data_IF_748246156070
#
_entry.id   IF_748246156070
#
_cell.length_a   1.000
_cell.length_b   1.000
_cell.length_c   1.000
_cell.angle_alpha   90.00
_cell.angle_beta   90.00
_cell.angle_gamma   90.00
#
_symmetry.space_group_name_H-M   'P 1'
#
loop_
_entity.id
_entity.type
_entity.pdbx_description
1 polymer ?
#
# COMPACT_ATOMS: atom_id res chain seq x y z
N UNK A 1 -0.50 -1.53 -30.37
CA UNK A 1 0.50 -2.34 -28.73
C UNK A 1 -0.78 -3.54 -28.87
N UNK A 2 0.14 -4.61 -27.59
CA UNK A 2 -0.60 -5.44 -27.71
C UNK A 2 0.01 -5.35 -26.05
N UNK A 3 -0.87 -5.18 -24.98
CA UNK A 3 -0.60 -4.67 -23.51
C UNK A 3 -0.74 -6.06 -22.47
N UNK A 4 -1.16 -7.25 -23.50
CA UNK A 4 -1.15 -8.49 -22.90
C UNK A 4 0.07 -9.44 -22.71
N UNK A 5 1.13 -8.64 -23.53
CA UNK A 5 2.59 -9.35 -22.97
C UNK A 5 3.25 -9.15 -21.81
N UNK A 6 2.74 -8.10 -21.01
CA UNK A 6 3.71 -7.62 -20.19
C UNK A 6 2.73 -7.97 -18.80
N UNK A 7 1.44 -8.57 -18.46
CA UNK A 7 1.26 -9.47 -18.37
C UNK A 7 2.15 -10.18 -16.46
N UNK A 8 2.58 -11.13 -17.27
CA UNK A 8 2.92 -12.68 -16.47
C UNK A 8 4.34 -12.43 -15.50
N UNK A 9 4.63 -11.34 -15.09
CA UNK A 9 5.91 -11.20 -14.30
C UNK A 9 5.78 -9.94 -13.21
N UNK A 10 5.64 -8.85 -14.24
CA UNK A 10 5.69 -7.51 -12.86
C UNK A 10 4.42 -7.01 -12.48
N UNK A 11 4.19 -6.84 -10.66
CA UNK A 11 3.18 -6.35 -10.36
C UNK A 11 3.11 -4.94 -10.32
N UNK A 12 2.59 -4.50 -11.71
CA UNK A 12 2.20 -2.92 -11.71
C UNK A 12 0.75 -2.02 -11.35
N UNK A 13 0.83 -0.74 -10.85
CA UNK A 13 -0.54 -0.19 -10.29
C UNK A 13 -1.67 -0.77 -10.93
N UNK A 14 -1.62 -0.92 -11.86
CA UNK A 14 -2.77 -1.10 -13.14
C UNK A 14 -3.41 -2.80 -13.51
N UNK A 15 -2.21 -3.66 -12.55
CA UNK A 15 -2.56 -5.04 -12.50
C UNK A 15 -3.90 -5.82 -12.28
N UNK A 16 -4.40 -6.47 -13.22
CA UNK A 16 -5.75 -6.90 -13.13
C UNK A 16 -6.77 -7.70 -11.75
N UNK A 17 -5.59 -8.57 -11.19
CA UNK A 17 -5.91 -9.36 -10.26
C UNK A 17 -5.41 -8.24 -8.73
N UNK A 18 -4.34 -8.09 -8.34
CA UNK A 18 -3.69 -7.74 -7.47
C UNK A 18 -2.75 -6.21 -7.70
N UNK A 19 -3.02 -4.88 -7.80
CA UNK A 19 -2.42 -3.92 -7.75
C UNK A 19 -1.46 -3.76 -7.30
N UNK A 20 -0.15 -3.46 -8.24
CA UNK A 20 1.44 -3.02 -7.69
C UNK A 20 2.13 -2.19 -6.54
N UNK A 21 3.31 -2.28 -6.25
CA UNK A 21 3.33 -1.46 -5.21
C UNK A 21 4.40 -0.11 -5.98
N UNK A 22 3.87 0.95 -6.96
CA UNK A 22 3.90 1.83 -6.92
C UNK A 22 4.87 1.63 -8.44
N UNK A 23 4.69 1.33 -9.54
CA UNK A 23 5.10 1.04 -11.16
C UNK A 23 4.12 0.79 -11.66
N UNK A 24 3.99 2.09 -12.81
CA UNK A 24 3.10 1.80 -14.19
C UNK A 24 4.08 0.87 -15.12
N UNK A 25 2.97 0.03 -15.95
CA UNK A 25 3.82 -0.74 -17.00
C UNK A 25 4.03 0.86 -18.14
N UNK A 26 4.68 0.11 -19.67
CA UNK A 26 4.73 0.76 -20.29
C UNK A 26 3.70 1.05 -21.24
N UNK A 27 2.54 0.10 -21.22
CA UNK A 27 1.24 0.50 -21.95
C UNK A 27 0.72 1.09 -21.01
N UNK A 28 0.76 1.30 -19.65
CA UNK A 28 -0.22 2.18 -18.84
C UNK A 28 -0.07 3.69 -18.83
N UNK A 29 1.60 3.84 -19.03
CA UNK A 29 1.87 5.50 -19.56
C UNK A 29 1.82 5.48 -21.11
N UNK A 30 1.70 4.51 -21.98
CA UNK A 30 1.12 4.91 -23.14
C UNK A 30 0.08 5.31 -23.16
N UNK A 31 -0.99 4.70 -22.44
CA UNK A 31 -2.34 5.20 -22.47
C UNK A 31 -2.76 5.90 -22.08
N UNK A 32 -2.06 6.46 -20.86
CA UNK A 32 -1.77 8.17 -19.82
C UNK A 32 -2.06 9.28 -20.67
N UNK A 33 -0.50 9.01 -21.53
CA UNK A 33 0.18 10.08 -22.81
C UNK A 33 -0.94 10.37 -23.14
N UNK A 34 -1.70 9.19 -24.62
CA UNK A 34 -2.44 9.20 -25.55
C UNK A 34 -3.69 10.08 -24.85
N UNK A 35 -4.29 9.60 -23.82
CA UNK A 35 -5.45 10.59 -23.28
C UNK A 35 -5.21 11.88 -22.65
N UNK A 36 -4.49 12.15 -22.32
CA UNK A 36 -3.82 13.44 -21.52
C UNK A 36 -3.25 14.44 -22.67
N UNK A 37 -3.29 13.51 -24.35
CA UNK A 37 -2.23 14.86 -25.02
C UNK A 37 -3.92 15.25 -25.86
N UNK A 38 -4.91 14.71 -25.40
CA UNK A 38 -6.64 14.59 -26.52
C UNK A 38 -7.34 16.23 -25.24
N UNK A 39 -6.59 16.21 -24.29
CA UNK A 39 -7.34 17.54 -23.46
C UNK A 39 -6.62 18.73 -23.52
N UNK A 40 -7.70 19.79 -22.99
CA UNK A 40 -7.12 21.07 -23.85
C UNK A 40 -6.38 21.62 -22.07
N UNK A 41 -5.62 22.60 -22.73
CA UNK A 41 -4.29 22.76 -21.18
C UNK A 41 -5.59 23.53 -20.02
N UNK A 42 -6.26 24.69 -19.91
CA UNK A 42 -7.70 24.49 -19.09
C UNK A 42 -7.79 23.35 -18.67
N UNK A 43 -7.94 22.24 -18.74
CA UNK A 43 -7.74 21.10 -17.75
C UNK A 43 -7.23 21.11 -16.79
N UNK A 44 -5.67 21.63 -17.07
CA UNK A 44 -4.12 21.57 -16.14
C UNK A 44 -3.95 22.19 -15.95
N UNK A 45 -4.44 24.01 -15.78
CA UNK A 45 -4.44 25.25 -15.16
C UNK A 45 -5.67 25.21 -14.48
N UNK A 46 -5.84 24.69 -13.46
CA UNK A 46 -6.75 24.51 -12.01
C UNK A 46 -6.35 25.04 -10.80
N UNK A 47 -5.98 26.41 -10.71
CA UNK A 47 -6.03 27.38 -9.41
C UNK A 47 -6.63 26.15 -8.71
N UNK A 48 -6.19 25.75 -7.47
CA UNK A 48 -7.19 24.84 -6.45
C UNK A 48 -7.74 26.37 -5.18
N UNK A 49 -8.91 26.44 -5.48
CA UNK A 49 -9.10 27.67 -4.13
C UNK A 49 -8.23 27.94 -2.96
N UNK A 50 -7.99 26.54 -2.58
CA UNK A 50 -7.34 26.30 -1.27
C UNK A 50 -6.28 24.99 -1.08
N UNK A 51 -4.98 24.89 -1.21
CA UNK A 51 -3.59 24.06 -1.06
C UNK A 51 -3.69 23.20 0.16
N UNK A 52 -4.70 22.21 -0.36
CA UNK A 52 -5.05 21.37 1.07
C UNK A 52 -3.42 20.28 1.02
N UNK A 53 -2.43 21.08 1.03
CA UNK A 53 -1.29 20.61 1.10
C UNK A 53 -1.06 20.17 3.31
N UNK A 54 -1.11 18.69 2.84
CA UNK A 54 -0.89 18.47 4.32
C UNK A 54 0.97 18.45 4.49
N UNK A 55 1.64 18.87 5.54
CA UNK A 55 3.01 18.57 5.78
C UNK A 55 3.65 17.56 6.19
N UNK A 56 3.67 16.23 5.01
CA UNK A 56 3.54 15.05 5.44
C UNK A 56 4.97 14.67 5.79
N UNK A 57 5.04 14.46 7.61
CA UNK A 57 6.54 14.20 8.79
C UNK A 57 7.25 13.48 8.41
N UNK A 58 6.31 11.97 8.16
CA UNK A 58 6.61 10.72 8.16
C UNK A 58 5.89 9.65 7.35
N UNK A 59 6.21 9.07 6.80
CA UNK A 59 5.36 7.79 6.30
C UNK A 59 4.46 7.01 6.68
N UNK A 60 3.18 6.81 6.19
CA UNK A 60 1.82 6.12 6.87
C UNK A 60 1.56 5.41 7.65
N UNK A 61 2.21 4.41 7.40
CA UNK A 61 2.47 3.52 8.42
C UNK A 61 3.22 3.83 9.69
N UNK A 62 4.00 5.08 10.45
CA UNK A 62 4.57 5.25 11.46
C UNK A 62 3.43 5.55 12.36
N UNK A 63 2.69 5.84 11.98
CA UNK A 63 1.17 6.50 12.75
C UNK A 63 -0.05 5.41 12.57
N UNK A 64 -0.21 4.63 11.57
CA UNK A 64 -1.45 3.69 11.03
C UNK A 64 -1.72 2.70 12.45
N UNK A 65 -3.06 2.83 12.97
CA UNK A 65 -3.88 1.58 13.33
C UNK A 65 -4.11 0.64 12.43
N UNK A 66 -3.66 -0.95 12.85
CA UNK A 66 -3.62 -1.60 12.24
C UNK A 66 -5.18 -2.21 12.49
N UNK A 67 -5.58 -1.97 13.71
CA UNK A 67 -6.92 -1.88 14.16
C UNK A 67 -8.10 -1.38 13.12
N UNK A 68 -7.98 0.13 13.25
CA UNK A 68 -8.51 0.69 12.05
C UNK A 68 -8.39 0.84 10.66
N UNK A 69 -7.43 -0.01 10.21
CA UNK A 69 -7.68 -0.64 8.93
C UNK A 69 -8.58 -1.59 8.53
N UNK A 70 -8.35 -3.08 9.62
CA UNK A 70 -8.98 -3.91 9.37
C UNK A 70 -10.93 -3.50 9.75
N UNK A 71 -11.19 -2.20 10.44
CA UNK A 71 -12.40 -2.29 10.58
C UNK A 71 -13.18 -1.83 9.07
N UNK A 72 -12.25 -0.71 8.72
CA UNK A 72 -12.54 0.12 7.22
C UNK A 72 -12.71 -0.89 6.12
N UNK A 73 -11.71 -1.85 6.09
CA UNK A 73 -11.59 -3.43 4.94
C UNK A 73 -12.66 -4.27 5.07
N UNK A 74 -13.08 -4.90 6.28
CA UNK A 74 -13.97 -5.43 6.71
C UNK A 74 -14.87 -5.13 7.63
N UNK A 75 -16.00 -4.44 7.40
CA UNK A 75 -16.57 -3.77 8.52
C UNK A 75 -17.87 -4.70 8.66
N UNK A 76 -18.31 -5.70 8.35
CA UNK A 76 -18.76 -6.99 8.54
C UNK A 76 -17.99 -8.28 9.43
N UNK A 77 -17.00 -8.15 10.13
CA UNK A 77 -16.38 -9.13 10.89
C UNK A 77 -16.53 -8.44 12.40
N UNK A 78 -17.12 -9.89 12.62
CA UNK A 78 -17.95 -10.02 14.30
C UNK A 78 -16.73 -9.53 15.17
N UNK A 79 -15.58 -9.65 15.11
CA UNK A 79 -14.07 -8.96 15.73
C UNK A 79 -13.41 -8.27 15.11
N UNK A 80 -12.33 -7.68 15.50
CA UNK A 80 -11.31 -7.30 14.35
C UNK A 80 -10.18 -7.77 15.34
N UNK A 81 -9.44 -8.68 14.70
CA UNK A 81 -8.05 -9.27 15.80
C UNK A 81 -6.83 -9.46 14.21
N UNK A 82 -5.92 -8.46 14.80
CA UNK A 82 -4.88 -8.05 13.93
C UNK A 82 -3.78 -8.89 14.72
N UNK A 83 -3.11 -9.79 13.27
CA UNK A 83 -2.41 -10.87 13.29
C UNK A 83 -0.97 -10.00 12.72
N UNK A 84 -0.06 -9.80 12.94
CA UNK A 84 1.38 -9.48 12.75
C UNK A 84 2.34 -10.33 12.34
N UNK A 85 2.15 -11.62 12.46
CA UNK A 85 3.23 -12.72 12.28
C UNK A 85 3.54 -12.39 10.78
N UNK A 86 3.18 -12.15 9.93
CA UNK A 86 3.87 -11.97 8.63
C UNK A 86 4.44 -10.46 8.67
N UNK A 87 4.94 -9.49 9.37
CA UNK A 87 5.12 -8.83 9.31
C UNK A 87 6.61 -8.49 8.54
N UNK A 88 7.68 -9.30 8.51
CA UNK A 88 8.69 -9.76 7.62
C UNK A 88 8.56 -9.38 6.45
N UNK A 89 7.35 -9.91 6.14
CA UNK A 89 7.05 -9.85 4.34
C UNK A 89 6.34 -8.47 4.32
N UNK A 90 6.57 -7.86 4.95
CA UNK A 90 5.44 -6.57 4.99
C UNK A 90 3.97 -6.96 4.59
N UNK A 91 3.92 -8.03 5.36
CA UNK A 91 1.71 -7.89 5.51
C UNK A 91 1.59 -8.20 6.81
N UNK A 92 0.50 -7.94 6.91
CA UNK A 92 -0.54 -8.23 8.06
C UNK A 92 -2.06 -9.03 7.91
N UNK A 93 -2.56 -10.21 9.37
CA UNK A 93 -4.25 -10.28 8.97
C UNK A 93 -4.83 -9.31 9.39
N UNK A 94 -6.27 -9.40 9.22
CA UNK A 94 -7.33 -8.97 9.62
C UNK A 94 -8.26 -10.25 9.84
N UNK A 95 -8.27 -10.86 11.09
CA UNK A 95 -8.82 -11.74 11.90
C UNK A 95 -10.21 -11.87 12.37
N UNK A 96 -11.36 -12.19 11.78
CA UNK A 96 -12.20 -12.70 13.05
C UNK A 96 -12.93 -13.94 13.26
N UNK A 97 -13.46 -14.19 14.45
CA UNK A 97 -14.26 -15.30 14.99
C UNK A 97 -14.98 -15.64 13.96
N UNK A 98 -15.77 -17.32 13.62
CA UNK A 98 -16.48 -17.65 12.76
C UNK A 98 -18.01 -17.77 13.99
N UNK A 99 -19.40 -17.51 13.41
CA UNK A 99 -20.37 -17.55 14.60
C UNK A 99 -20.27 -18.70 14.64
N UNK A 100 -19.76 -20.11 14.65
CA UNK A 100 -20.36 -21.51 15.12
C UNK A 100 -19.52 -21.61 15.91
N UNK A 101 -18.57 -20.63 16.67
CA UNK A 101 -17.70 -21.17 17.76
C UNK A 101 -15.76 -22.45 16.79
N UNK A 102 -16.21 -21.82 15.78
CA UNK A 102 -14.56 -22.84 15.12
C UNK A 102 -14.01 -22.69 15.45
N UNK A 103 -12.14 -23.70 15.88
CA UNK A 103 -11.68 -23.51 15.99
C UNK A 103 -10.20 -22.55 15.51
N UNK A 104 -10.79 -22.85 14.13
CA UNK A 104 -9.73 -21.48 13.26
C UNK A 104 -11.02 -20.35 12.77
N UNK A 105 -10.52 -18.74 12.57
CA UNK A 105 -10.69 -17.94 12.61
C UNK A 105 -10.75 -17.78 11.06
N UNK A 106 -11.56 -16.64 10.62
CA UNK A 106 -11.53 -16.24 9.01
C UNK A 106 -10.20 -15.09 9.05
N UNK A 107 -8.93 -15.13 8.41
CA UNK A 107 -7.89 -14.11 8.14
C UNK A 107 -7.87 -13.77 7.01
N UNK A 108 -8.09 -12.55 6.91
CA UNK A 108 -7.94 -11.83 5.51
C UNK A 108 -6.17 -11.10 5.80
N UNK A 109 -5.27 -11.69 4.53
CA UNK A 109 -4.18 -11.05 4.22
C UNK A 109 -3.87 -9.32 3.72
N UNK A 110 -3.41 -8.12 4.48
CA UNK A 110 -3.47 -6.74 3.93
C UNK A 110 -1.58 -6.36 3.92
N UNK A 111 -1.40 -5.66 3.05
CA UNK A 111 -0.41 -5.25 3.05
C UNK A 111 -0.15 -3.99 4.40
N UNK A 112 1.20 -4.22 4.72
CA UNK A 112 1.56 -2.66 5.22
C UNK A 112 1.85 -1.60 5.03
N UNK A 113 1.30 -0.87 5.57
CA UNK A 113 1.65 0.80 4.40
C UNK A 113 3.06 0.85 4.92
N UNK A 114 3.46 2.23 3.80
CA UNK A 114 4.92 2.24 3.65
C UNK A 114 4.89 3.20 5.09
N UNK A 115 6.16 2.67 6.24
CA UNK A 115 6.80 3.16 7.09
C UNK A 115 6.46 2.13 8.39
N UNK A 116 5.33 1.16 8.37
CA UNK A 116 5.35 0.25 9.44
C UNK A 116 6.37 -0.82 9.82
N UNK A 117 6.65 -0.33 10.64
CA UNK A 117 7.42 -1.50 11.56
C UNK A 117 7.54 -2.57 11.18
N UNK A 118 8.72 -3.45 10.60
CA UNK A 118 8.51 -5.12 10.19
C UNK A 118 9.89 -5.49 11.09
N UNK A 119 10.26 -5.24 12.36
CA UNK A 119 11.17 -5.73 12.95
C UNK A 119 12.58 -5.17 12.76
N UNK A 120 13.38 -5.34 13.70
CA UNK A 120 15.12 -5.34 13.72
C UNK A 120 15.11 -3.71 13.47
N UNK A 121 14.17 -2.54 13.75
CA UNK A 121 14.23 -1.07 13.62
C UNK A 121 14.52 -1.20 11.77
N UNK A 122 14.05 -2.10 11.20
CA UNK A 122 13.48 -1.73 9.81
C UNK A 122 12.06 -1.85 9.79
N UNK A 123 11.76 -1.07 8.06
CA UNK A 123 10.21 -0.55 7.93
C UNK A 123 9.94 -1.43 6.94
N UNK A 124 8.65 -1.00 6.18
CA UNK A 124 8.13 -1.56 4.94
C UNK A 124 7.99 -0.22 4.23
N UNK A 125 8.45 -0.78 2.77
CA UNK A 125 8.44 0.22 1.72
C UNK A 125 8.22 -0.36 0.40
N UNK A 126 7.08 -0.31 -0.01
CA UNK A 126 6.68 -0.81 -1.24
C UNK A 126 6.74 -2.35 -1.32
N UNK A 127 6.39 -2.86 -0.11
CA UNK A 127 6.14 -4.05 0.16
C UNK A 127 7.46 -4.49 0.58
N UNK A 128 8.41 -4.02 0.67
CA UNK A 128 9.50 -4.81 1.11
C UNK A 128 10.00 -4.23 2.36
N UNK A 129 10.64 -5.27 3.27
CA UNK A 129 10.91 -4.95 5.13
C UNK A 129 12.69 -4.76 4.20
N UNK A 130 13.11 -3.83 5.17
CA UNK A 130 14.15 -3.23 5.08
C UNK A 130 14.78 -1.57 6.24
N UNK A 131 15.99 -1.46 5.76
CA UNK A 131 16.39 -0.07 6.14
C UNK A 131 16.26 0.92 5.22
N UNK A 132 15.57 1.71 5.89
CA UNK A 132 14.84 3.09 5.32
C UNK A 132 14.94 4.12 5.85
N UNK A 133 14.82 5.19 6.05
CA UNK A 133 15.01 6.65 6.60
C UNK A 133 13.24 6.83 7.09
N UNK A 134 13.00 7.90 7.19
CA UNK A 134 11.66 8.27 7.58
C UNK A 134 10.59 8.68 6.45
N UNK A 135 11.78 9.00 4.71
CA UNK A 135 11.16 8.98 4.06
C UNK A 135 10.57 7.82 2.87
N UNK A 136 11.55 6.72 3.60
CA UNK A 136 11.62 5.87 2.61
C UNK A 136 13.13 5.29 1.56
N UNK A 137 14.11 6.11 1.70
CA UNK A 137 14.94 5.95 0.86
C UNK A 137 15.89 5.26 1.37
N UNK A 138 16.30 4.43 1.13
CA UNK A 138 17.25 2.96 2.03
C UNK A 138 18.32 3.56 2.90
N UNK A 139 18.87 2.97 3.53
CA UNK A 139 19.94 3.36 4.38
C UNK A 139 21.24 2.10 4.96
N UNK A 140 21.56 2.34 5.12
CA UNK A 140 23.01 1.52 5.49
C UNK A 140 23.31 0.86 6.83
N UNK A 141 22.22 1.73 7.66
CA UNK A 141 22.35 0.72 9.01
C UNK A 141 20.58 1.59 9.88
N UNK A 142 20.23 1.00 10.93
CA UNK A 142 18.89 1.28 11.85
C UNK A 142 19.52 2.49 12.18
N UNK A 143 18.47 3.34 11.69
CA UNK A 143 18.04 4.83 12.51
C UNK A 143 17.57 4.89 13.84
N UNK A 144 18.44 5.02 14.58
CA UNK A 144 18.99 5.46 15.99
C UNK A 144 17.15 4.66 17.02
N UNK A 145 17.34 3.83 17.76
CA UNK A 145 16.13 3.52 19.03
C UNK A 145 15.42 4.59 19.77
#
# INVERSE_FOLDING_TARGET
NNCIKDIKHDHFIMHPSEPGNGKFSNCSKEHMIAFISTLLPSCFELKTKQNCSTEMKALPGVSMNLTKICKIAHPNFLKWNVNTDLKSDCRFECCSPLPDNSYYPTCVKHPLPDGADCGGGKRCVRGTCGYYDKYGAPTMRPQDA
#
